data_IF_617766976670
#
_entry.id   IF_617766976670
#
_cell.length_a   1.000
_cell.length_b   1.000
_cell.length_c   1.000
_cell.angle_alpha   90.00
_cell.angle_beta   90.00
_cell.angle_gamma   90.00
#
_symmetry.space_group_name_H-M   'P 1'
#
loop_
_entity.id
_entity.type
_entity.pdbx_description
1 polymer ?
#
# COMPACT_ATOMS: atom_id res chain seq x y z
N UNK A 1 18.24 27.44 -22.33
CA UNK A 1 19.16 28.09 -22.50
C UNK A 1 19.51 29.05 -24.08
N UNK A 2 19.50 28.45 -25.16
CA UNK A 2 19.21 29.18 -26.20
C UNK A 2 18.12 30.23 -26.49
N UNK A 3 17.08 29.58 -26.74
CA UNK A 3 15.85 30.50 -26.62
C UNK A 3 15.97 31.80 -25.73
N UNK A 4 16.76 31.90 -24.57
CA UNK A 4 16.69 32.85 -23.65
C UNK A 4 17.91 34.09 -23.68
N UNK A 5 18.69 33.23 -24.88
CA UNK A 5 19.62 34.09 -25.79
C UNK A 5 19.19 34.84 -27.15
N UNK A 6 18.47 34.39 -27.69
CA UNK A 6 17.46 34.88 -28.71
C UNK A 6 16.80 36.27 -27.97
N UNK A 7 16.24 35.95 -27.32
CA UNK A 7 15.30 36.77 -26.49
C UNK A 7 15.84 37.44 -26.39
N UNK A 8 16.83 37.70 -25.19
CA UNK A 8 18.36 38.83 -24.81
C UNK A 8 18.60 39.52 -26.17
N UNK A 9 18.85 38.69 -27.18
CA UNK A 9 19.87 39.37 -28.14
C UNK A 9 18.15 40.41 -28.86
N UNK A 10 17.26 39.75 -28.98
CA UNK A 10 16.19 40.77 -29.47
C UNK A 10 15.61 42.02 -28.66
N UNK A 11 15.68 41.52 -27.17
CA UNK A 11 15.86 43.19 -26.49
C UNK A 11 16.91 43.96 -26.46
N UNK A 12 18.21 43.44 -26.53
CA UNK A 12 19.54 44.21 -26.93
C UNK A 12 18.87 45.55 -27.92
N UNK A 13 18.66 44.50 -29.22
CA UNK A 13 18.53 45.32 -30.08
C UNK A 13 17.30 46.49 -30.25
N UNK A 14 15.95 46.31 -29.60
CA UNK A 14 15.06 47.17 -29.14
C UNK A 14 15.83 48.47 -28.08
N UNK A 15 16.43 48.24 -27.41
CA UNK A 15 17.41 48.79 -26.18
C UNK A 15 18.10 49.85 -26.93
N UNK A 16 19.36 49.27 -28.36
CA UNK A 16 20.32 50.01 -29.03
C UNK A 16 19.51 50.89 -29.60
N UNK A 17 18.15 50.18 -30.60
CA UNK A 17 17.31 51.41 -31.28
C UNK A 17 16.45 52.44 -30.50
N UNK A 18 16.24 52.24 -28.89
CA UNK A 18 15.65 53.27 -28.17
C UNK A 18 16.76 54.34 -27.68
N UNK A 19 18.53 54.01 -27.39
CA UNK A 19 19.33 54.85 -26.95
C UNK A 19 19.59 55.57 -27.70
N UNK A 20 20.02 54.98 -29.14
CA UNK A 20 20.14 56.12 -30.09
C UNK A 20 19.42 56.29 -31.65
N UNK A 21 18.26 57.21 -31.08
CA UNK A 21 17.13 57.37 -32.21
C UNK A 21 18.02 58.06 -33.40
N UNK A 22 19.13 59.08 -33.30
CA UNK A 22 19.98 59.25 -34.98
C UNK A 22 20.65 57.87 -35.43
N UNK A 23 20.94 56.94 -34.97
CA UNK A 23 21.45 55.80 -36.05
C UNK A 23 20.34 55.37 -36.62
N UNK A 24 19.02 55.99 -36.95
CA UNK A 24 17.66 55.32 -37.33
C UNK A 24 17.13 55.83 -38.47
N UNK A 25 17.58 57.60 -38.04
CA UNK A 25 16.94 58.40 -38.75
C UNK A 25 17.89 58.81 -40.30
N UNK A 26 19.31 58.21 -40.59
CA UNK A 26 19.90 58.10 -41.42
C UNK A 26 19.55 57.54 -42.87
N UNK A 27 19.48 58.23 -44.00
CA UNK A 27 19.31 57.54 -45.06
C UNK A 27 20.43 56.94 -45.81
N UNK A 28 19.90 55.91 -46.19
CA UNK A 28 20.91 54.55 -46.79
C UNK A 28 20.31 54.58 -48.33
N UNK A 29 21.50 54.66 -49.25
CA UNK A 29 21.56 54.77 -50.19
C UNK A 29 22.17 53.34 -50.44
N UNK A 30 21.57 52.52 -51.86
CA UNK A 30 21.95 51.16 -52.00
C UNK A 30 21.85 51.08 -53.55
N UNK A 31 22.67 51.18 -54.41
CA UNK A 31 22.50 51.06 -55.74
C UNK A 31 23.48 49.49 -56.36
N UNK A 32 22.02 48.53 -56.48
CA UNK A 32 22.71 46.95 -57.09
C UNK A 32 21.45 46.94 -57.95
N UNK A 33 22.62 46.29 -59.14
CA UNK A 33 21.98 45.90 -60.41
C UNK A 33 21.11 46.86 -61.49
N UNK A 34 21.27 48.01 -61.09
CA UNK A 34 20.81 49.29 -61.70
C UNK A 34 19.67 49.50 -60.83
N UNK A 35 19.07 49.42 -59.94
CA UNK A 35 18.08 49.88 -59.31
C UNK A 35 18.75 50.61 -57.83
N UNK A 36 17.84 51.60 -57.36
CA UNK A 36 18.44 52.43 -56.20
C UNK A 36 17.45 51.96 -55.42
N UNK A 37 17.32 51.81 -54.45
CA UNK A 37 16.80 51.42 -52.88
C UNK A 37 17.40 52.65 -52.46
N UNK A 38 16.17 53.64 -51.58
CA UNK A 38 16.32 54.13 -50.65
C UNK A 38 15.68 53.84 -49.30
N UNK A 39 16.32 53.84 -48.69
CA UNK A 39 15.94 53.40 -47.14
C UNK A 39 16.30 53.90 -46.13
N UNK A 40 15.40 54.07 -44.18
CA UNK A 40 16.04 54.68 -43.50
C UNK A 40 16.70 53.74 -43.30
N UNK A 41 18.17 54.20 -42.17
CA UNK A 41 19.02 53.04 -42.23
C UNK A 41 18.46 52.12 -40.78
N UNK A 42 17.89 52.09 -39.75
CA UNK A 42 17.15 51.25 -39.25
C UNK A 42 16.42 50.41 -40.09
N UNK A 43 15.63 50.76 -40.89
CA UNK A 43 14.83 49.72 -41.61
C UNK A 43 15.41 48.84 -42.15
N UNK A 44 16.82 49.39 -42.89
CA UNK A 44 17.73 48.66 -43.28
C UNK A 44 18.14 47.23 -42.81
N UNK A 45 19.17 47.80 -41.30
CA UNK A 45 19.17 46.84 -40.08
C UNK A 45 18.28 46.10 -39.77
N UNK A 46 17.10 46.18 -39.55
CA UNK A 46 15.95 45.51 -39.05
C UNK A 46 15.34 44.17 -40.25
N UNK A 47 15.77 44.65 -41.15
CA UNK A 47 15.16 43.87 -42.85
C UNK A 47 16.90 42.95 -42.71
N UNK A 48 17.88 43.18 -42.62
CA UNK A 48 19.19 43.14 -42.51
C UNK A 48 19.22 41.84 -41.60
N UNK A 49 18.83 41.70 -40.14
CA UNK A 49 18.55 40.95 -39.26
C UNK A 49 17.49 40.09 -39.38
N UNK A 50 16.23 40.89 -39.88
CA UNK A 50 15.35 39.18 -40.16
C UNK A 50 15.85 38.59 -41.32
N UNK A 51 16.19 38.64 -42.35
CA UNK A 51 16.98 38.05 -43.61
C UNK A 51 18.28 37.09 -42.86
N UNK A 52 18.95 37.76 -41.99
CA UNK A 52 19.89 36.35 -41.46
C UNK A 52 19.38 35.56 -40.43
N UNK A 53 18.02 35.82 -39.57
CA UNK A 53 17.10 35.83 -38.61
C UNK A 53 16.45 33.71 -39.52
N UNK A 54 15.96 34.54 -41.11
CA UNK A 54 15.43 33.61 -41.67
C UNK A 54 16.20 32.50 -42.74
N UNK A 55 17.77 32.66 -42.59
CA UNK A 55 18.57 32.36 -43.19
C UNK A 55 19.14 31.18 -41.81
N UNK A 56 19.37 31.44 -40.84
CA UNK A 56 19.31 30.74 -39.91
C UNK A 56 18.80 29.79 -39.72
N UNK A 57 17.02 30.02 -39.66
CA UNK A 57 16.03 29.29 -39.62
C UNK A 57 16.09 27.99 -40.58
N UNK A 58 16.15 28.61 -42.08
CA UNK A 58 16.32 27.64 -42.99
C UNK A 58 17.38 26.86 -43.05
N UNK A 59 18.83 27.29 -42.35
CA UNK A 59 19.90 26.61 -42.36
C UNK A 59 19.57 25.20 -41.24
N UNK A 60 18.62 25.78 -40.10
CA UNK A 60 18.83 24.55 -39.02
C UNK A 60 17.66 24.04 -39.70
N UNK A 61 16.46 24.29 -40.34
CA UNK A 61 15.23 23.27 -41.14
C UNK A 61 15.74 22.19 -41.87
N UNK A 62 16.73 22.87 -42.85
CA UNK A 62 17.62 22.08 -44.16
C UNK A 62 18.51 21.14 -42.68
N UNK A 63 19.29 21.25 -41.81
CA UNK A 63 20.25 20.56 -41.33
C UNK A 63 19.30 19.67 -40.37
N UNK A 64 17.97 19.84 -40.01
CA UNK A 64 17.07 19.03 -39.38
C UNK A 64 16.57 17.95 -40.63
N UNK A 65 16.50 18.62 -41.67
CA UNK A 65 16.03 17.60 -42.58
C UNK A 65 17.34 16.68 -43.62
N UNK A 66 18.46 17.26 -43.42
CA UNK A 66 19.52 16.38 -43.91
C UNK A 66 20.37 15.68 -42.73
N UNK A 67 19.79 16.10 -41.14
CA UNK A 67 20.63 15.38 -40.24
C UNK A 67 19.75 14.25 -40.57
N UNK A 68 19.59 13.71 -40.83
CA UNK A 68 18.69 12.42 -41.34
C UNK A 68 17.01 11.55 -40.87
N UNK A 69 16.38 11.38 -40.97
CA UNK A 69 15.54 10.47 -40.59
C UNK A 69 16.13 9.61 -39.19
N UNK A 70 17.00 9.06 -39.61
CA UNK A 70 17.66 8.06 -39.03
C UNK A 70 18.03 8.75 -37.11
N UNK A 71 18.26 9.64 -36.81
CA UNK A 71 18.31 9.87 -35.21
C UNK A 71 17.09 9.89 -35.10
N UNK A 72 15.75 10.66 -35.40
CA UNK A 72 14.78 11.05 -35.07
C UNK A 72 13.83 9.91 -35.24
N UNK A 73 14.34 8.79 -36.06
CA UNK A 73 14.09 7.67 -36.09
C UNK A 73 14.47 6.65 -34.92
N UNK A 74 15.55 6.63 -34.82
CA UNK A 74 16.66 6.02 -33.62
C UNK A 74 15.84 6.17 -32.82
N UNK A 75 15.56 7.74 -31.61
CA UNK A 75 15.07 8.10 -30.65
C UNK A 75 13.81 7.73 -30.70
N UNK A 76 12.91 7.41 -31.74
CA UNK A 76 11.46 7.12 -31.86
C UNK A 76 11.06 5.90 -31.64
N UNK A 77 12.58 4.96 -32.12
CA UNK A 77 12.75 3.70 -32.72
C UNK A 77 13.16 3.07 -31.13
N UNK A 78 14.40 3.20 -30.45
CA UNK A 78 14.53 3.11 -28.97
C UNK A 78 13.62 4.01 -27.77
N UNK A 79 12.78 4.76 -28.11
CA UNK A 79 12.07 5.08 -26.96
C UNK A 79 10.65 3.77 -27.46
N UNK A 80 10.26 3.35 -28.76
CA UNK A 80 9.28 2.57 -28.59
C UNK A 80 9.76 1.01 -27.99
N UNK A 81 11.42 0.74 -28.12
CA UNK A 81 11.83 -0.84 -27.92
C UNK A 81 12.33 -0.71 -26.52
N UNK A 82 12.72 0.50 -25.70
CA UNK A 82 13.02 0.29 -24.55
C UNK A 82 11.68 0.29 -23.87
N UNK A 83 10.00 0.85 -24.29
CA UNK A 83 8.91 0.65 -23.75
C UNK A 83 7.96 -0.18 -23.91
N UNK A 84 8.26 -0.84 -25.16
CA UNK A 84 8.08 -2.20 -25.04
C UNK A 84 8.59 -3.56 -24.53
N UNK A 85 9.98 -3.38 -24.32
CA UNK A 85 10.84 -4.29 -23.63
C UNK A 85 10.81 -4.09 -21.86
N UNK A 86 10.18 -2.48 -21.23
CA UNK A 86 9.60 -2.52 -20.15
C UNK A 86 8.03 -2.88 -19.73
N UNK A 87 7.11 -3.22 -21.10
CA UNK A 87 5.47 -3.75 -21.22
C UNK A 87 6.00 -5.44 -20.42
N UNK A 88 7.17 -5.38 -21.32
CA UNK A 88 7.12 -6.83 -21.76
C UNK A 88 7.64 -7.57 -20.01
N UNK A 89 8.49 -6.54 -19.80
CA UNK A 89 9.24 -7.32 -18.10
C UNK A 89 7.93 -6.93 -16.97
N UNK A 90 7.17 -5.93 -17.45
CA UNK A 90 5.93 -5.61 -16.70
C UNK A 90 4.64 -7.09 -16.61
N UNK A 91 4.79 -7.53 -18.14
CA UNK A 91 3.64 -9.03 -18.13
C UNK A 91 4.21 -9.52 -17.87
N UNK A 92 5.98 -10.15 -17.73
CA UNK A 92 6.04 -10.78 -17.42
C UNK A 92 6.25 -11.24 -15.80
N UNK A 93 6.38 -10.07 -15.35
CA UNK A 93 5.99 -10.00 -13.70
C UNK A 93 4.79 -10.38 -13.38
N UNK A 94 3.45 -9.57 -13.86
CA UNK A 94 2.17 -9.72 -13.56
C UNK A 94 2.46 -11.08 -13.74
N UNK A 95 2.68 -12.25 -14.91
CA UNK A 95 2.07 -12.97 -15.39
C UNK A 95 2.98 -14.05 -13.32
N UNK A 96 4.24 -13.98 -13.92
CA UNK A 96 4.21 -14.51 -12.16
C UNK A 96 4.07 -13.98 -10.87
N UNK A 97 3.29 -13.05 -10.93
CA UNK A 97 2.67 -12.69 -9.57
C UNK A 97 1.34 -12.90 -9.32
N UNK A 98 0.80 -13.87 -10.67
CA UNK A 98 -0.67 -14.78 -10.46
C UNK A 98 -1.56 -13.57 -11.30
N UNK A 99 -1.07 -12.69 -11.93
CA UNK A 99 -2.22 -11.91 -12.47
C UNK A 99 -2.43 -12.37 -13.77
N UNK A 100 -2.99 -13.01 -14.07
CA UNK A 100 -2.70 -13.45 -15.85
C UNK A 100 -3.53 -12.60 -16.49
N UNK A 101 -5.02 -11.73 -16.33
CA UNK A 101 -5.35 -11.05 -17.32
C UNK A 101 -4.73 -9.95 -17.74
N UNK A 102 -4.21 -9.33 -16.40
CA UNK A 102 -3.34 -8.10 -16.61
C UNK A 102 -1.73 -8.33 -17.40
N UNK A 103 -1.32 -9.73 -17.41
CA UNK A 103 -0.02 -10.17 -18.29
C UNK A 103 -0.24 -10.24 -19.53
N UNK A 104 -1.62 -11.30 -19.71
CA UNK A 104 -1.96 -11.42 -21.17
C UNK A 104 -2.46 -10.04 -22.03
N UNK A 105 -2.91 -8.48 -21.38
CA UNK A 105 -3.27 -7.40 -21.30
C UNK A 105 -2.44 -6.44 -22.22
N UNK A 106 -1.08 -7.06 -21.29
CA UNK A 106 0.72 -6.06 -21.31
C UNK A 106 1.32 -6.89 -22.81
N UNK A 107 0.78 -8.01 -22.71
CA UNK A 107 1.74 -8.52 -24.12
C UNK A 107 0.63 -8.52 -25.43
N UNK A 108 -0.58 -8.21 -25.14
CA UNK A 108 -1.59 -8.00 -26.16
C UNK A 108 -1.55 -6.32 -26.61
N UNK A 109 -0.32 -5.16 -25.81
CA UNK A 109 -0.15 -3.96 -26.40
C UNK A 109 1.07 -4.11 -26.40
N UNK A 110 2.10 -5.07 -26.19
CA UNK A 110 3.15 -4.94 -27.00
C UNK A 110 3.32 -5.48 -28.72
N UNK A 111 2.69 -4.99 -29.30
CA UNK A 111 3.05 -5.17 -30.83
C UNK A 111 4.24 -5.34 -31.45
N UNK A 112 4.36 -6.64 -31.96
CA UNK A 112 5.64 -7.45 -32.76
C UNK A 112 5.72 -8.77 -31.79
N UNK A 113 7.11 -9.01 -32.40
CA UNK A 113 7.19 -10.39 -32.31
C UNK A 113 7.60 -10.77 -30.66
N UNK A 114 7.18 -11.26 -29.82
CA UNK A 114 7.30 -12.06 -28.62
C UNK A 114 9.03 -12.71 -28.74
N UNK A 115 9.73 -12.39 -28.32
CA UNK A 115 10.60 -13.32 -27.83
C UNK A 115 10.68 -14.63 -27.48
N UNK A 116 11.05 -15.51 -28.12
CA UNK A 116 11.11 -17.26 -28.17
C UNK A 116 10.97 -17.51 -26.47
N UNK A 117 11.74 -16.93 -25.79
CA UNK A 117 11.80 -16.97 -24.47
C UNK A 117 10.44 -16.74 -23.61
N UNK A 118 9.97 -15.14 -23.65
CA UNK A 118 8.49 -15.04 -23.37
C UNK A 118 7.43 -15.72 -23.69
N UNK A 119 7.25 -16.20 -25.25
CA UNK A 119 6.40 -17.35 -25.97
C UNK A 119 6.36 -18.70 -24.81
N UNK A 120 7.71 -19.05 -24.76
CA UNK A 120 7.96 -20.54 -23.93
C UNK A 120 7.35 -20.08 -23.09
N UNK A 121 7.55 -19.46 -22.25
CA UNK A 121 7.38 -19.19 -20.63
C UNK A 121 5.98 -18.66 -20.63
N UNK A 122 5.33 -17.74 -21.68
CA UNK A 122 4.16 -17.77 -21.75
C UNK A 122 3.15 -19.11 -21.62
N UNK A 123 3.80 -20.35 -22.84
CA UNK A 123 3.17 -21.38 -22.77
C UNK A 123 3.09 -21.89 -21.64
N UNK A 124 4.05 -22.01 -21.03
CA UNK A 124 4.68 -23.16 -19.36
C UNK A 124 3.15 -22.34 -18.22
N UNK A 125 3.10 -21.09 -18.18
CA UNK A 125 2.41 -20.34 -17.29
C UNK A 125 0.62 -20.36 -17.83
N UNK A 126 0.16 -20.81 -19.12
CA UNK A 126 -0.38 -21.20 -19.34
C UNK A 126 -1.45 -22.53 -19.14
N UNK A 127 -0.82 -23.67 -18.76
CA UNK A 127 -0.15 -24.82 -18.47
C UNK A 127 -0.91 -24.82 -17.20
N UNK A 128 -2.14 -26.11 -16.74
CA UNK A 128 -2.44 -26.16 -15.50
C UNK A 128 -1.39 -26.74 -14.27
N UNK A 129 -0.75 -26.68 -12.86
CA UNK A 129 0.15 -26.67 -12.19
C UNK A 129 0.98 -28.00 -12.17
N UNK A 130 -0.22 -28.81 -13.23
CA UNK A 130 0.02 -30.59 -12.65
C UNK A 130 0.16 -30.92 -14.47
N UNK A 131 0.29 -30.24 -15.22
CA UNK A 131 1.21 -31.08 -16.49
C UNK A 131 2.33 -29.92 -16.65
N UNK A 132 2.48 -29.28 -15.78
CA UNK A 132 3.54 -28.45 -16.10
C UNK A 132 4.88 -29.17 -16.34
N UNK A 133 5.94 -29.11 -17.27
CA UNK A 133 6.98 -29.66 -17.31
C UNK A 133 8.04 -29.12 -16.30
N UNK A 134 9.03 -30.04 -14.93
CA UNK A 134 9.86 -30.10 -14.85
C UNK A 134 11.11 -29.10 -15.39
N UNK A 135 10.95 -27.45 -14.43
CA UNK A 135 12.34 -26.71 -15.24
C UNK A 135 13.21 -27.54 -15.43
N UNK A 136 13.88 -27.29 -16.62
CA UNK A 136 15.63 -27.55 -16.91
C UNK A 136 16.29 -27.12 -15.55
N UNK A 137 16.99 -27.80 -15.01
CA UNK A 137 18.12 -27.01 -14.19
C UNK A 137 19.27 -25.98 -14.75
N UNK A 138 18.46 -24.91 -15.45
CA UNK A 138 19.65 -24.36 -16.24
C UNK A 138 20.05 -22.90 -15.10
N UNK A 139 21.15 -22.23 -15.20
CA UNK A 139 21.14 -21.05 -14.47
C UNK A 139 20.44 -20.06 -14.18
N UNK A 140 19.62 -19.86 -15.47
CA UNK A 140 18.82 -18.81 -16.41
C UNK A 140 17.61 -18.36 -15.11
N UNK A 141 17.58 -16.83 -14.80
CA UNK A 141 16.83 -16.72 -13.60
C UNK A 141 15.81 -16.46 -13.94
N UNK A 142 14.73 -17.02 -15.06
CA UNK A 142 13.75 -17.61 -15.40
C UNK A 142 13.08 -18.62 -14.95
N UNK A 143 14.33 -19.52 -15.15
CA UNK A 143 14.36 -20.93 -15.00
C UNK A 143 13.76 -21.28 -13.31
N UNK A 144 14.83 -20.60 -12.65
CA UNK A 144 14.54 -20.17 -11.46
C UNK A 144 13.19 -20.00 -10.92
N UNK A 145 13.01 -18.70 -11.26
CA UNK A 145 11.88 -18.33 -11.04
C UNK A 145 10.42 -19.33 -10.82
N UNK A 146 10.48 -19.51 -12.23
CA UNK A 146 9.63 -21.10 -12.99
C UNK A 146 9.81 -22.03 -12.19
N UNK A 147 10.78 -22.32 -11.41
CA UNK A 147 11.00 -23.85 -10.38
C UNK A 147 10.42 -23.41 -9.25
N UNK A 148 10.88 -22.15 -8.67
CA UNK A 148 9.94 -21.65 -7.35
C UNK A 148 8.87 -21.77 -7.48
N UNK A 149 8.18 -20.80 -8.33
CA UNK A 149 6.79 -20.75 -8.58
C UNK A 149 5.93 -22.17 -8.45
N UNK A 150 6.75 -22.86 -9.11
CA UNK A 150 5.60 -24.59 -9.59
C UNK A 150 6.17 -25.59 -7.99
N UNK A 151 6.80 -25.30 -7.07
CA UNK A 151 7.55 -26.10 -5.94
C UNK A 151 6.39 -25.19 -4.66
N UNK A 152 6.25 -23.97 -5.22
CA UNK A 152 5.33 -23.07 -4.16
C UNK A 152 3.93 -22.93 -4.34
N UNK A 153 3.23 -23.09 -5.11
CA UNK A 153 1.81 -23.23 -5.87
C UNK A 153 1.19 -23.89 -4.97
N UNK A 154 0.15 -22.87 -4.19
CA UNK A 154 -0.84 -23.70 -2.98
C UNK A 154 -2.10 -24.81 -3.89
N UNK A 155 -2.25 -25.02 -4.97
CA UNK A 155 -2.90 -25.58 -5.62
C UNK A 155 -2.41 -26.66 -6.26
N UNK A 156 -0.93 -27.24 -6.32
CA UNK A 156 -0.34 -28.22 -6.38
C UNK A 156 -0.54 -29.40 -5.76
N UNK A 157 -0.73 -30.83 -6.86
CA UNK A 157 -1.30 -31.96 -6.40
C UNK A 157 -0.34 -32.64 -4.62
N UNK A 158 1.25 -32.23 -5.20
CA UNK A 158 2.06 -32.60 -4.33
C UNK A 158 2.84 -31.43 -3.87
N UNK A 159 2.66 -30.99 -2.60
CA UNK A 159 3.34 -29.97 -2.08
C UNK A 159 4.91 -30.34 -2.13
N UNK A 160 6.16 -30.21 -2.28
CA UNK A 160 7.31 -30.21 -1.70
C UNK A 160 7.75 -30.02 -0.26
N UNK A 161 8.73 -30.43 0.20
CA UNK A 161 9.17 -30.25 2.04
C UNK A 161 9.10 -28.99 2.32
N UNK A 162 8.86 -28.29 3.04
CA UNK A 162 9.17 -26.77 3.80
C UNK A 162 10.40 -26.33 3.25
N UNK A 163 11.68 -27.36 3.60
CA UNK A 163 13.19 -26.87 3.09
C UNK A 163 12.97 -26.75 1.19
N UNK A 164 12.78 -27.38 0.79
CA UNK A 164 12.90 -27.68 -0.56
C UNK A 164 12.30 -26.07 -1.24
N UNK A 165 10.93 -25.69 -0.72
CA UNK A 165 10.29 -24.95 -1.12
C UNK A 165 11.03 -23.71 -1.00
N UNK A 166 11.57 -23.26 0.53
CA UNK A 166 12.54 -22.42 1.04
C UNK A 166 13.66 -22.17 0.54
N UNK A 167 14.87 -23.29 -0.06
CA UNK A 167 15.69 -23.34 -0.80
C UNK A 167 15.70 -22.75 -2.85
N UNK A 168 14.24 -23.13 -3.10
CA UNK A 168 13.86 -22.26 -4.21
C UNK A 168 14.01 -21.06 -4.15
N UNK A 169 13.05 -20.34 -2.81
CA UNK A 169 12.45 -19.18 -3.17
C UNK A 169 13.93 -18.12 -2.70
N UNK A 170 14.83 -18.79 -1.72
CA UNK A 170 16.03 -18.22 -1.42
C UNK A 170 16.87 -18.18 -2.90
N UNK A 171 17.01 -19.31 -4.26
CA UNK A 171 17.67 -19.15 -5.16
C UNK A 171 16.73 -18.00 -6.00
N UNK A 172 15.97 -17.70 -5.85
CA UNK A 172 15.23 -17.12 -6.71
C UNK A 172 15.36 -15.47 -6.27
N UNK A 173 15.10 -15.20 -4.90
CA UNK A 173 15.11 -14.11 -4.45
C UNK A 173 17.31 -13.68 -4.80
N UNK A 174 18.11 -14.66 -4.63
CA UNK A 174 19.75 -14.51 -5.27
C UNK A 174 19.96 -13.84 -6.40
N UNK A 175 18.69 -14.72 -7.66
CA UNK A 175 18.98 -14.26 -9.06
C UNK A 175 18.08 -12.93 -8.82
N UNK A 176 17.20 -12.75 -8.07
CA UNK A 176 16.44 -11.35 -8.32
C UNK A 176 15.93 -10.69 -7.10
N UNK A 177 16.76 -9.99 -6.61
CA UNK A 177 16.66 -9.59 -4.51
C UNK A 177 15.25 -9.04 -4.88
N UNK A 178 14.76 -8.39 -5.82
CA UNK A 178 13.18 -7.13 -5.85
C UNK A 178 11.81 -8.31 -6.43
N UNK A 179 12.41 -9.87 -6.46
CA UNK A 179 11.28 -10.14 -6.64
C UNK A 179 10.32 -10.65 -5.69
N UNK A 180 8.52 -9.81 -6.41
CA UNK A 180 7.68 -9.56 -5.25
C UNK A 180 7.13 -11.00 -4.81
N UNK A 181 6.75 -11.19 -5.99
CA UNK A 181 6.06 -13.05 -5.36
C UNK A 181 7.12 -13.78 -4.82
N UNK A 182 8.41 -13.80 -4.33
CA UNK A 182 9.69 -14.64 -4.17
C UNK A 182 9.33 -14.03 -2.40
N UNK A 183 9.43 -12.77 -2.55
CA UNK A 183 9.34 -12.18 -0.49
C UNK A 183 7.94 -12.61 -0.47
N UNK A 184 6.46 -12.64 -0.79
CA UNK A 184 5.93 -12.62 -0.38
C UNK A 184 5.26 -14.09 0.02
N UNK A 185 6.10 -15.16 -0.47
CA UNK A 185 5.90 -16.36 -0.15
C UNK A 185 6.77 -16.83 0.35
N UNK A 186 8.30 -16.89 0.78
CA UNK A 186 9.33 -16.76 1.71
C UNK A 186 8.79 -15.96 3.07
N UNK A 187 8.02 -15.04 3.26
CA UNK A 187 7.24 -14.27 4.35
C UNK A 187 6.20 -15.40 4.55
N UNK A 188 5.16 -15.81 3.78
CA UNK A 188 4.50 -17.13 4.31
C UNK A 188 4.83 -18.47 4.46
N UNK A 189 6.12 -18.55 4.03
CA UNK A 189 6.87 -19.93 4.83
C UNK A 189 7.45 -19.82 5.95
N UNK A 190 8.02 -18.70 6.49
CA UNK A 190 8.63 -18.33 7.90
C UNK A 190 7.33 -17.75 8.62
N UNK A 191 5.89 -17.94 8.18
CA UNK A 191 4.88 -17.48 9.05
C UNK A 191 4.46 -19.00 9.62
N UNK A 192 4.35 -19.84 8.79
CA UNK A 192 4.17 -21.46 9.13
C UNK A 192 4.85 -21.94 10.06
N UNK A 193 6.52 -21.91 9.28
CA UNK A 193 7.34 -22.20 10.43
C UNK A 193 7.56 -21.43 11.65
N UNK A 194 6.70 -20.31 11.89
CA UNK A 194 6.68 -19.52 13.08
C UNK A 194 8.13 -18.82 13.06
N UNK A 195 8.94 -18.38 12.41
CA UNK A 195 10.21 -17.22 12.31
C UNK A 195 9.82 -16.68 12.33
N UNK A 196 8.94 -15.83 13.32
CA UNK A 196 8.39 -14.28 13.26
C UNK A 196 8.98 -12.88 12.59
N UNK A 197 10.67 -13.07 12.75
CA UNK A 197 11.74 -12.44 13.05
C UNK A 197 12.18 -12.28 11.40
N UNK A 198 12.03 -13.40 10.71
CA UNK A 198 12.26 -13.29 9.32
C UNK A 198 10.87 -12.84 8.25
N UNK A 199 9.81 -13.21 9.04
CA UNK A 199 8.53 -13.15 8.05
C UNK A 199 8.13 -11.33 8.31
N UNK A 200 8.76 -10.96 9.57
CA UNK A 200 8.92 -9.34 9.78
C UNK A 200 9.80 -8.90 8.74
N UNK A 201 10.91 -9.28 8.58
CA UNK A 201 11.94 -8.64 7.72
C UNK A 201 11.58 -8.60 6.16
N UNK A 202 11.05 -10.01 5.83
CA UNK A 202 10.83 -9.89 4.58
C UNK A 202 9.63 -9.21 4.10
N UNK A 203 8.57 -8.94 5.39
CA UNK A 203 7.06 -8.27 4.50
C UNK A 203 7.57 -6.80 4.97
N UNK A 204 8.88 -6.47 5.34
CA UNK A 204 8.71 -4.77 5.80
C UNK A 204 9.76 -4.63 4.64
N UNK A 205 10.63 -5.80 3.91
CA UNK A 205 11.13 -5.33 2.63
C UNK A 205 10.17 -5.09 1.41
N UNK A 206 9.20 -5.97 1.23
CA UNK A 206 8.24 -5.71 0.41
C UNK A 206 6.89 -4.49 0.62
N UNK A 207 7.08 -3.98 1.68
CA UNK A 207 6.55 -2.83 1.93
C UNK A 207 6.91 -1.43 1.54
N UNK A 208 8.54 -1.60 1.63
CA UNK A 208 9.67 -0.71 1.51
C UNK A 208 9.40 -0.35 -0.47
N UNK A 209 9.61 -1.78 -0.89
CA UNK A 209 9.54 -1.55 -2.64
C UNK A 209 8.09 -1.43 -2.86
N UNK A 210 7.35 -0.89 -1.96
CA UNK A 210 5.63 -0.02 -2.66
C UNK A 210 5.09 -0.92 -3.71
N UNK A 211 5.21 -2.27 -3.29
CA UNK A 211 3.86 -3.36 -3.83
C UNK A 211 2.81 -3.11 -3.60
N UNK A 212 1.82 -2.74 -5.18
CA UNK A 212 0.45 -2.34 -5.08
C UNK A 212 -0.49 -2.98 -4.61
N UNK A 213 0.18 -4.26 -3.66
CA UNK A 213 -0.64 -4.71 -2.23
C UNK A 213 -0.55 -4.52 -1.36
N UNK A 214 -0.04 -3.00 -1.16
CA UNK A 214 0.36 -2.42 0.46
C UNK A 214 -1.14 -2.67 1.59
N UNK A 215 -2.66 -2.90 0.77
CA UNK A 215 -3.46 -2.83 1.61
C UNK A 215 -3.63 -4.41 2.24
N UNK A 216 -3.13 -5.33 1.78
CA UNK A 216 -2.89 -6.67 2.23
C UNK A 216 -1.33 -6.96 3.42
N UNK A 217 -0.58 -6.52 2.53
CA UNK A 217 0.63 -6.21 3.43
C UNK A 217 0.46 -5.98 5.23
N UNK A 218 -0.05 -4.87 5.23
CA UNK A 218 -0.43 -4.08 6.41
C UNK A 218 -0.91 -4.68 7.34
N UNK A 219 -1.68 -5.49 7.15
CA UNK A 219 -2.44 -6.46 8.02
C UNK A 219 -1.40 -7.60 8.67
N UNK A 220 -1.28 -8.33 7.42
CA UNK A 220 -0.34 -9.52 7.65
C UNK A 220 1.10 -9.09 8.58
N UNK A 221 1.57 -8.26 8.16
CA UNK A 221 2.72 -7.58 9.42
C UNK A 221 2.18 -6.89 10.46
N UNK A 222 0.83 -6.12 10.58
CA UNK A 222 0.74 -6.55 11.98
C UNK A 222 0.89 -7.70 13.03
N UNK A 223 0.33 -8.04 12.20
CA UNK A 223 -0.24 -10.07 12.69
C UNK A 223 1.16 -10.40 13.58
N UNK A 224 2.06 -10.24 12.02
CA UNK A 224 3.49 -11.04 12.63
C UNK A 224 3.97 -10.42 13.37
N UNK A 225 3.88 -8.87 13.88
CA UNK A 225 4.36 -8.23 15.00
C UNK A 225 4.15 -8.51 16.48
N UNK A 226 2.95 -8.87 16.13
CA UNK A 226 2.29 -9.20 17.48
C UNK A 226 2.54 -10.96 17.38
N UNK A 227 2.81 -11.70 17.05
CA UNK A 227 3.36 -13.26 16.66
C UNK A 227 5.07 -13.31 17.37
N UNK A 228 5.31 -11.83 16.46
CA UNK A 228 6.87 -11.88 17.43
C UNK A 228 7.27 -11.05 19.19
N UNK A 229 6.41 -10.70 18.93
CA UNK A 229 6.42 -9.71 20.21
C UNK A 229 5.09 -11.04 21.80
N UNK A 230 5.22 -12.22 21.23
CA UNK A 230 4.56 -12.90 21.64
C UNK A 230 5.88 -13.77 22.30
N UNK A 231 6.82 -14.07 21.58
CA UNK A 231 7.78 -14.64 21.51
C UNK A 231 9.53 -13.79 22.31
N UNK A 232 9.18 -12.16 21.96
CA UNK A 232 10.48 -11.76 22.41
C UNK A 232 9.82 -10.36 23.27
N UNK A 233 10.20 -11.08 24.54
CA UNK A 233 9.21 -10.35 25.72
C UNK A 233 10.39 -8.63 26.42
N UNK A 234 11.56 -9.08 25.33
CA UNK A 234 12.79 -7.36 26.14
C UNK A 234 11.69 -6.57 24.96
N UNK A 235 11.75 -6.71 23.79
CA UNK A 235 11.14 -5.58 22.76
C UNK A 235 9.69 -5.75 22.43
N UNK A 236 8.93 -6.39 23.51
CA UNK A 236 7.40 -6.68 23.49
C UNK A 236 6.91 -5.49 22.51
N UNK A 237 6.98 -4.64 23.96
CA UNK A 237 5.72 -3.21 23.79
C UNK A 237 6.36 -2.47 22.18
N UNK A 238 7.48 -2.47 22.02
CA UNK A 238 7.83 -1.62 20.50
C UNK A 238 7.91 -2.48 19.46
N UNK A 239 7.38 -3.57 19.42
CA UNK A 239 6.97 -4.98 18.53
C UNK A 239 5.41 -4.23 18.28
N UNK A 240 4.39 -4.20 19.62
CA UNK A 240 2.87 -4.30 19.52
C UNK A 240 2.79 -2.50 19.36
N UNK A 241 3.64 -1.67 19.52
CA UNK A 241 3.75 -0.33 19.00
C UNK A 241 3.77 -0.24 17.57
N UNK A 242 4.26 -0.97 16.54
CA UNK A 242 4.91 -1.24 15.48
C UNK A 242 3.53 -1.66 14.59
N UNK A 243 2.85 -2.82 15.60
CA UNK A 243 1.62 -3.58 15.07
C UNK A 243 0.48 -2.51 14.80
N UNK A 244 0.27 -1.79 16.13
CA UNK A 244 -0.83 -0.53 16.36
C UNK A 244 -0.74 0.43 15.33
N UNK A 245 0.81 0.95 14.74
CA UNK A 245 0.64 1.78 13.87
C UNK A 245 0.37 1.66 12.28
N UNK A 246 0.28 0.01 11.99
CA UNK A 246 0.14 -0.68 10.82
C UNK A 246 -1.60 -0.67 10.60
N UNK A 247 -2.31 -1.24 12.29
CA UNK A 247 -3.42 -1.90 12.31
C UNK A 247 -4.09 -0.86 13.23
N UNK A 248 -4.61 0.77 13.26
CA UNK A 248 -4.55 0.78 14.37
C UNK A 248 -6.10 0.64 14.82
N UNK A 249 -6.74 -0.09 13.74
CA UNK A 249 -8.33 -0.12 13.75
C UNK A 249 -8.31 -1.73 14.58
N UNK A 250 -7.64 -2.82 14.39
CA UNK A 250 -7.34 -4.17 14.61
C UNK A 250 -7.59 -4.21 16.01
N UNK A 251 -8.93 -4.89 16.27
CA UNK A 251 -9.20 -5.77 17.42
C UNK A 251 -7.88 -5.87 18.44
N UNK A 252 -7.31 -7.45 17.23
CA UNK A 252 -6.32 -8.54 17.88
C UNK A 252 -5.12 -7.26 18.56
N UNK A 253 -4.78 -6.45 17.98
CA UNK A 253 -3.63 -5.52 17.81
C UNK A 253 -4.04 -4.68 19.13
N UNK A 254 -4.94 -3.72 19.15
CA UNK A 254 -5.25 -3.08 20.78
C UNK A 254 -5.24 -4.03 22.05
N UNK A 255 -6.18 -5.10 22.06
CA UNK A 255 -5.91 -6.16 23.37
C UNK A 255 -5.10 -6.49 23.08
N UNK A 256 -3.65 -7.05 22.19
CA UNK A 256 -2.58 -7.39 22.77
C UNK A 256 -1.34 -6.12 23.26
N UNK A 257 -1.47 -5.10 22.93
CA UNK A 257 -1.15 -4.15 23.07
C UNK A 257 -1.52 -3.09 24.72
N UNK A 258 -3.04 -3.32 25.06
CA UNK A 258 -3.30 -2.95 26.46
C UNK A 258 -3.09 -4.38 27.35
N UNK A 259 -3.24 -5.34 26.68
CA UNK A 259 -2.47 -6.95 27.53
C UNK A 259 -1.07 -6.35 27.98
N UNK A 260 -0.03 -5.62 26.86
CA UNK A 260 1.32 -6.00 27.37
C UNK A 260 1.45 -4.72 28.60
N UNK A 261 0.69 -3.21 27.89
CA UNK A 261 0.78 -2.20 29.35
C UNK A 261 0.29 -3.06 30.64
N UNK A 262 -0.77 -3.56 30.90
CA UNK A 262 -0.73 -4.34 32.43
C UNK A 262 0.05 -5.05 32.85
N UNK A 263 0.84 -5.91 31.68
CA UNK A 263 1.39 -6.83 32.15
C UNK A 263 3.16 -5.70 32.56
N UNK A 264 3.24 -4.63 32.10
CA UNK A 264 4.06 -3.53 32.49
C UNK A 264 3.99 -2.57 33.87
N UNK A 265 2.29 -2.80 34.66
CA UNK A 265 2.32 -2.37 35.50
C UNK A 265 1.60 -1.09 34.89
N UNK A 266 1.20 -1.16 33.59
CA UNK A 266 0.81 0.57 33.28
C UNK A 266 -0.79 0.64 32.82
N UNK A 267 -1.20 0.14 33.75
CA UNK A 267 -2.78 -0.23 33.75
C UNK A 267 -3.49 1.20 33.34
N UNK A 268 -3.39 1.70 33.82
CA UNK A 268 -4.03 3.57 33.07
C UNK A 268 -3.87 3.92 31.50
N UNK A 269 -2.40 3.32 31.02
CA UNK A 269 -2.44 3.50 29.41
C UNK A 269 -3.40 2.44 29.16
N UNK A 270 -3.03 0.99 29.41
CA UNK A 270 -4.38 0.06 28.78
C UNK A 270 -6.08 0.44 29.08
N UNK A 271 -6.36 0.96 30.30
CA UNK A 271 -7.81 1.42 30.17
C UNK A 271 -8.04 2.82 29.28
N UNK A 272 -7.17 4.05 28.77
CA UNK A 272 -7.21 4.97 27.93
C UNK A 272 -7.71 4.45 26.40
N UNK A 273 -6.62 3.24 26.45
CA UNK A 273 -6.60 2.84 25.15
C UNK A 273 -7.36 2.19 24.55
N UNK A 274 -7.98 1.35 25.31
CA UNK A 274 -9.43 0.48 25.40
C UNK A 274 -10.57 0.91 25.07
N UNK A 275 -10.54 2.05 26.12
CA UNK A 275 -11.84 3.24 26.51
C UNK A 275 -11.72 3.49 24.88
N UNK A 276 -10.78 4.32 24.44
CA UNK A 276 -10.86 4.98 23.34
C UNK A 276 -11.10 4.22 22.05
N UNK A 277 -10.42 3.13 22.09
CA UNK A 277 -11.36 1.92 20.81
C UNK A 277 -12.71 1.64 21.15
N UNK A 278 -13.10 1.15 22.31
CA UNK A 278 -14.69 1.16 22.19
C UNK A 278 -15.26 2.36 22.06
N UNK A 279 -15.45 3.30 22.13
CA UNK A 279 -15.65 4.70 21.49
C UNK A 279 -15.91 5.02 20.03
N UNK A 280 -15.03 3.75 19.27
CA UNK A 280 -15.91 4.00 17.66
C UNK A 280 -15.97 2.77 17.47
N UNK A 281 -15.66 1.83 18.05
CA UNK A 281 -15.67 -0.13 17.30
C UNK A 281 -16.79 -0.85 18.83
N UNK A 282 -17.55 -1.56 18.11
CA UNK A 282 -18.49 -2.48 19.00
C UNK A 282 -17.66 -3.46 18.72
N UNK A 283 -16.48 -3.55 20.39
CA UNK A 283 -16.07 -4.86 20.32
C UNK A 283 -16.21 -5.38 22.26
N UNK A 284 -16.80 -6.29 22.00
CA UNK A 284 -17.18 -7.00 23.60
C UNK A 284 -15.78 -7.68 24.17
N UNK A 285 -14.77 -8.07 23.12
CA UNK A 285 -14.07 -8.88 23.94
C UNK A 285 -13.01 -7.72 24.37
N UNK A 286 -12.77 -6.63 23.99
CA UNK A 286 -11.76 -5.34 24.73
C UNK A 286 -12.45 -5.08 25.73
N UNK A 287 -13.93 -5.03 25.53
CA UNK A 287 -15.09 -4.61 26.31
C UNK A 287 -14.81 -5.78 27.91
N UNK A 288 -14.74 -7.02 27.46
CA UNK A 288 -14.77 -7.73 28.44
C UNK A 288 -13.15 -7.86 29.49
N UNK A 289 -12.17 -7.79 27.98
CA UNK A 289 -10.68 -7.76 29.06
C UNK A 289 -10.82 -6.17 29.63
N UNK A 290 -11.30 -5.05 29.77
CA UNK A 290 -11.54 -3.64 30.41
C UNK A 290 -12.35 -4.30 31.58
N UNK A 291 -13.01 -4.80 31.42
CA UNK A 291 -13.94 -5.15 32.95
C UNK A 291 -13.40 -5.66 33.72
N UNK A 292 -12.47 -6.88 33.29
CA UNK A 292 -11.35 -7.29 34.34
C UNK A 292 -10.41 -6.44 34.65
N UNK A 293 -9.75 -5.34 34.26
CA UNK A 293 -9.49 -4.35 35.00
C UNK A 293 -9.97 -3.44 35.90
N UNK A 294 -10.48 -3.15 34.90
CA UNK A 294 -11.32 -2.15 36.22
C UNK A 294 -12.51 -2.50 37.68
N UNK A 295 -12.65 -3.57 37.52
CA UNK A 295 -13.49 -4.77 38.40
C UNK A 295 -13.32 -4.36 39.87
N UNK A 296 -12.05 -4.29 39.94
CA UNK A 296 -11.33 -4.13 41.58
C UNK A 296 -11.74 -2.19 41.90
N UNK A 297 -12.19 -1.34 41.25
CA UNK A 297 -12.84 -0.43 41.43
C UNK A 297 -13.82 0.31 40.61
N UNK A 298 -14.84 -1.01 40.43
CA UNK A 298 -16.18 -1.02 39.76
C UNK A 298 -17.10 0.47 39.74
N UNK A 299 -17.03 0.90 41.02
CA UNK A 299 -17.82 1.77 41.48
C UNK A 299 -17.37 3.11 40.75
N UNK A 300 -16.35 3.39 41.02
CA UNK A 300 -15.37 4.28 40.58
C UNK A 300 -15.68 4.91 39.08
N UNK A 301 -15.30 3.55 38.59
CA UNK A 301 -15.27 3.03 37.26
C UNK A 301 -16.33 3.26 36.61
N UNK A 302 -17.72 2.75 36.83
CA UNK A 302 -19.50 2.92 37.00
C UNK A 302 -19.20 4.49 36.50
N UNK A 303 -19.46 5.18 37.76
CA UNK A 303 -19.23 6.72 37.78
C UNK A 303 -18.49 7.86 36.75
N UNK A 304 -17.25 7.01 36.59
CA UNK A 304 -16.60 7.77 35.24
C UNK A 304 -17.69 7.48 33.72
N UNK A 305 -17.93 6.38 33.53
CA UNK A 305 -18.40 6.25 32.38
C UNK A 305 -19.70 7.13 32.60
N UNK A 306 -20.47 7.16 33.33
CA UNK A 306 -21.91 7.57 33.81
C UNK A 306 -21.93 9.43 33.24
N UNK A 307 -20.82 9.88 33.67
CA UNK A 307 -20.52 10.89 33.76
C UNK A 307 -20.30 11.65 32.03
N UNK A 308 -19.52 10.23 31.08
CA UNK A 308 -19.77 10.59 29.53
C UNK A 308 -21.46 11.04 29.25
N UNK A 309 -20.97 11.87 28.40
CA UNK A 309 -22.31 11.79 27.67
C UNK A 309 -23.05 11.09 26.63
N UNK A 310 -24.28 10.69 26.71
CA UNK A 310 -24.82 9.78 25.94
C UNK A 310 -24.20 9.16 24.76
N UNK A 311 -23.82 10.39 23.98
CA UNK A 311 -23.47 9.92 22.37
C UNK A 311 -22.05 9.45 22.56
N UNK A 312 -21.33 9.84 23.39
CA UNK A 312 -19.99 8.87 23.71
C UNK A 312 -20.19 7.52 23.81
N UNK A 313 -20.97 7.23 24.56
CA UNK A 313 -21.79 5.29 25.15
C UNK A 313 -22.86 4.92 24.55
N UNK A 314 -22.85 5.15 23.06
CA UNK A 314 -23.58 4.61 21.86
C UNK A 314 -23.44 3.54 21.48
N UNK A 315 -22.00 2.74 21.76
CA UNK A 315 -21.28 1.73 20.96
C UNK A 315 -22.31 0.27 22.34
N UNK A 316 -23.09 -0.49 21.71
CA UNK A 316 -23.33 -1.54 22.80
C UNK A 316 -22.56 -2.17 23.37
N UNK A 317 -20.95 -2.18 23.33
CA UNK A 317 -20.30 -2.64 23.78
C UNK A 317 -19.68 -2.11 25.32
N UNK A 318 -19.32 -0.73 24.29
CA UNK A 318 -19.32 0.80 25.76
C UNK A 318 -20.57 0.20 26.60
N UNK A 319 -21.75 0.60 26.30
CA UNK A 319 -23.08 0.01 27.29
C UNK A 319 -23.28 -1.08 28.26
N UNK A 320 -22.64 -2.06 27.08
CA UNK A 320 -22.38 -3.62 27.96
C UNK A 320 -21.60 -3.24 29.60
N UNK A 321 -20.40 -2.71 28.87
CA UNK A 321 -19.37 -2.79 30.09
C UNK A 321 -19.77 -1.71 31.13
N UNK A 322 -20.56 -0.69 30.90
CA UNK A 322 -21.65 0.03 31.93
C UNK A 322 -22.68 -0.60 32.78
N UNK A 323 -22.75 -1.71 32.25
CA UNK A 323 -24.05 -2.20 32.75
C UNK A 323 -23.79 -3.38 33.87
N UNK A 324 -22.46 -3.92 33.33
CA UNK A 324 -21.24 -5.03 34.01
C UNK A 324 -20.55 -4.29 35.05
N UNK A 325 -20.42 -3.24 35.16
CA UNK A 325 -19.41 -2.77 36.06
C UNK A 325 -20.81 -2.03 37.16
N UNK A 326 -21.62 -1.53 36.83
CA UNK A 326 -22.58 -1.50 37.96
C UNK A 326 -22.96 -2.84 38.31
N UNK A 327 -23.47 -4.04 37.92
CA UNK A 327 -23.16 -5.20 38.58
C UNK A 327 -22.50 -5.60 39.70
N UNK A 328 -20.81 -5.71 38.79
CA UNK A 328 -20.07 -5.41 39.85
C UNK A 328 -19.72 -4.35 41.33
N UNK A 329 -20.17 -3.76 41.06
CA UNK A 329 -20.68 -2.05 42.29
C UNK A 329 -21.39 -2.60 43.07
N UNK A 330 -22.24 -3.82 42.43
CA UNK A 330 -23.75 -4.58 43.28
C UNK A 330 -25.15 -3.04 43.47
N UNK A 331 -24.67 -2.12 41.76
CA UNK A 331 -26.23 -1.64 41.45
C UNK A 331 -27.11 -2.40 40.50
N UNK A 332 -27.33 -3.49 41.87
CA UNK A 332 -28.22 -4.81 40.62
C UNK A 332 -29.31 -4.33 40.01
N UNK A 333 -30.04 -2.93 40.62
CA UNK A 333 -31.39 -2.74 39.61
C UNK A 333 -31.04 -1.54 38.40
N UNK A 334 -29.80 -0.77 38.53
CA UNK A 334 -29.27 -0.56 37.61
C UNK A 334 -28.82 -0.85 36.25
N UNK A 335 -27.88 -1.96 36.89
CA UNK A 335 -27.42 -2.90 35.86
C UNK A 335 -28.23 -3.86 35.33
N UNK A 336 -29.46 -4.14 35.60
CA UNK A 336 -30.34 -5.05 35.23
C UNK A 336 -31.39 -4.00 33.86
N UNK A 337 -31.49 -2.79 34.69
CA UNK A 337 -31.86 -1.64 33.40
C UNK A 337 -30.87 -1.63 32.05
N UNK A 338 -29.93 -1.38 32.28
CA UNK A 338 -28.96 -0.96 30.99
C UNK A 338 -28.87 -2.24 30.22
N UNK A 339 -29.05 -3.72 30.84
CA UNK A 339 -28.89 -4.55 30.23
C UNK A 339 -30.07 -4.77 29.28
N UNK A 340 -31.14 -4.86 29.96
CA UNK A 340 -32.83 -5.05 29.87
C UNK A 340 -32.69 -3.92 28.51
N UNK A 341 -32.78 -2.87 28.62
CA UNK A 341 -32.26 -1.90 27.34
C UNK A 341 -31.78 -2.28 26.25
N UNK A 342 -30.45 -2.99 26.57
CA UNK A 342 -29.72 -3.21 25.45
C UNK A 342 -30.20 -5.04 24.80
N UNK A 343 -31.13 -5.12 25.36
CA UNK A 343 -31.56 -6.69 24.97
C UNK A 343 -32.74 -6.52 24.06
N UNK A 344 -33.54 -5.13 24.56
CA UNK A 344 -34.60 -4.62 23.24
C UNK A 344 -34.14 -4.17 22.25
N UNK A 345 -32.83 -3.06 22.44
CA UNK A 345 -32.44 -2.34 20.86
C UNK A 345 -31.61 -3.33 20.03
N UNK A 346 -30.60 -4.40 20.96
CA UNK A 346 -29.67 -4.57 20.19
C UNK A 346 -29.36 -6.47 20.73
N UNK A 347 -29.80 -7.00 20.65
CA UNK A 347 -29.60 -8.71 21.51
C UNK A 347 -28.79 -9.31 20.69
N UNK A 348 -27.41 -9.77 21.47
CA UNK A 348 -26.82 -10.25 21.17
C UNK A 348 -26.32 -11.11 22.00
N UNK A 349 -25.21 -12.13 21.45
CA UNK A 349 -25.22 -14.01 22.16
C UNK A 349 -24.30 -12.93 23.50
N UNK A 350 -23.32 -12.27 23.68
CA UNK A 350 -22.80 -11.52 25.07
C UNK A 350 -23.73 -11.20 25.74
N UNK A 351 -24.78 -10.34 25.15
CA UNK A 351 -25.83 -9.47 26.50
C UNK A 351 -26.66 -10.32 26.96
N UNK A 352 -27.46 -11.43 25.61
CA UNK A 352 -28.02 -12.80 26.38
C UNK A 352 -27.23 -13.66 27.66
N UNK A 353 -26.16 -13.96 27.26
CA UNK A 353 -25.06 -14.82 28.03
C UNK A 353 -25.05 -13.87 29.42
N UNK A 354 -24.64 -12.73 29.48
CA UNK A 354 -24.36 -11.91 30.54
C UNK A 354 -25.59 -11.79 31.46
N UNK A 355 -27.02 -11.51 30.78
CA UNK A 355 -28.49 -11.70 31.63
C UNK A 355 -28.84 -13.36 31.97
N UNK A 356 -28.60 -13.98 31.64
CA UNK A 356 -28.71 -15.70 31.89
C UNK A 356 -27.85 -15.83 32.69
N UNK A 357 -26.40 -15.22 32.99
CA UNK A 357 -25.23 -15.65 34.34
C UNK A 357 -25.65 -14.73 35.64
N UNK A 358 -26.14 -13.27 35.33
CA UNK A 358 -26.88 -13.18 36.30
C UNK A 358 -28.13 -14.13 37.04
N UNK A 359 -29.00 -14.20 36.16
CA UNK A 359 -29.93 -15.26 36.76
C UNK A 359 -29.46 -16.04 37.30
N UNK A 360 -28.08 -16.90 36.76
CA UNK A 360 -28.27 -18.29 37.68
C UNK A 360 -27.50 -17.88 39.06
N UNK A 361 -26.65 -16.24 39.17
CA UNK A 361 -26.05 -16.05 40.22
C UNK A 361 -27.03 -15.83 41.50
N UNK A 362 -28.39 -14.90 40.91
CA UNK A 362 -29.70 -14.73 41.26
C UNK A 362 -30.54 -16.32 42.15
N UNK A 363 -30.01 -17.28 41.40
CA UNK A 363 -30.68 -18.84 41.54
C UNK A 363 -31.78 -19.06 40.87
N UNK A 364 -32.03 -17.92 39.90
CA UNK A 364 -33.02 -17.94 39.49
C UNK A 364 -33.36 -18.52 37.85
N UNK A 365 -32.93 -20.30 38.02
CA UNK A 365 -32.33 -21.11 37.63
C UNK A 365 -34.16 -21.57 36.01
N UNK A 366 -34.90 -20.92 36.17
CA UNK A 366 -35.87 -20.82 35.20
C UNK A 366 -35.54 -19.87 34.09
N UNK A 367 -35.11 -18.42 34.68
CA UNK A 367 -35.21 -17.00 33.61
C UNK A 367 -33.85 -17.54 33.09
N UNK A 368 -32.46 -17.87 33.80
CA UNK A 368 -31.59 -18.15 33.20
C UNK A 368 -31.75 -19.40 31.90
N UNK A 369 -32.25 -20.29 31.85
CA UNK A 369 -32.46 -21.37 30.96
C UNK A 369 -33.29 -20.87 29.97
N UNK A 370 -34.26 -20.06 29.73
CA UNK A 370 -34.98 -19.51 28.95
C UNK A 370 -33.87 -18.24 28.41
N UNK A 371 -32.90 -17.62 28.55
CA UNK A 371 -31.72 -16.76 28.12
C UNK A 371 -31.25 -17.50 27.32
N UNK A 372 -30.43 -18.47 27.93
CA UNK A 372 -29.56 -19.94 27.65
C UNK A 372 -30.26 -20.40 25.85
N UNK A 373 -31.41 -21.28 26.00
CA UNK A 373 -32.22 -21.15 25.24
C UNK A 373 -32.37 -20.09 23.99
N UNK A 374 -32.74 -19.37 24.40
CA UNK A 374 -32.65 -18.07 22.99
C UNK A 374 -30.99 -18.38 22.41
N UNK A 375 -29.96 -18.28 23.11
CA UNK A 375 -28.60 -18.28 22.36
C UNK A 375 -28.08 -19.19 22.29
N UNK A 376 -28.65 -20.57 22.49
CA UNK A 376 -28.63 -21.67 21.22
C UNK A 376 -29.40 -21.18 19.78
N UNK A 377 -30.61 -20.71 19.96
CA UNK A 377 -31.22 -20.74 18.78
C UNK A 377 -30.76 -19.47 17.61
N UNK A 378 -29.77 -18.53 18.17
CA UNK A 378 -28.99 -17.75 16.96
C UNK A 378 -27.82 -18.31 16.23
#
# INVERSE_FOLDING_TARGET
MRIFALLLLAIAIVVMFTLFPELVSQHVRLEAFGWVFETRQGAFITALLVLLLLLWLLQRVISAIFAGPGQLWRTLRMGSKKRREQRLREGVADLLDMRGDQGKRAFGKSRGAIPEWAASLLKILTIPANEQPAPESDENPLNIALAARIATDPNAPSKPDSATRKAHLEAWLNANPEAPLAISRLAALAEEEGEWAKAVELLEQSWKQGQRSAASIKPRLAQAYIQLAAKDRENRQGHLRKAHRLAPDSSEVILALGTAHIKAKNGAEAEKLWLSYLEQHNDFNIAKALLKLLKKDALQAFRKLDKKDAASIYQPAMRWLQGSLAHAAALSGLATEIIDQLLDSNPSPEILRTRADWHTEAGEWQQAADYYRQLCDQ
#
